data_IF_774573311792
#
_entry.id   IF_774573311792
#
_cell.length_a   1.000
_cell.length_b   1.000
_cell.length_c   1.000
_cell.angle_alpha   90.00
_cell.angle_beta   90.00
_cell.angle_gamma   90.00
#
_symmetry.space_group_name_H-M   'P 1'
#
loop_
_entity.id
_entity.type
_entity.pdbx_description
1 polymer ?
#
# COMPACT_ATOMS: atom_id res chain seq x y z
N UNK A 1 50.28 7.59 -6.62
CA UNK A 1 49.42 8.16 -7.81
C UNK A 1 48.52 6.84 -8.48
N UNK A 2 49.34 5.67 -8.11
CA UNK A 2 48.46 3.87 -8.65
C UNK A 2 47.56 3.56 -7.50
N UNK A 3 47.72 3.67 -6.22
CA UNK A 3 46.48 3.24 -5.41
C UNK A 3 45.08 4.00 -5.53
N UNK A 4 44.96 5.32 -5.00
CA UNK A 4 44.01 6.38 -5.69
C UNK A 4 43.05 5.89 -6.70
N UNK A 5 43.94 5.35 -7.78
CA UNK A 5 42.70 5.20 -9.22
C UNK A 5 42.46 3.61 -9.23
N UNK A 6 42.91 2.86 -8.07
CA UNK A 6 42.91 1.87 -8.27
C UNK A 6 41.08 1.72 -7.14
N UNK A 7 40.91 2.16 -6.23
CA UNK A 7 40.20 2.27 -5.30
C UNK A 7 39.03 3.13 -5.77
N UNK A 8 39.24 4.14 -6.22
CA UNK A 8 38.18 4.82 -7.11
C UNK A 8 37.54 3.94 -8.57
N UNK A 9 38.30 3.18 -9.19
CA UNK A 9 37.88 2.00 -10.07
C UNK A 9 37.09 1.06 -9.26
N UNK A 10 37.58 0.38 -8.29
CA UNK A 10 36.96 -0.38 -7.74
C UNK A 10 35.78 -0.09 -7.14
N UNK A 11 35.47 1.16 -6.32
CA UNK A 11 34.47 1.56 -6.04
C UNK A 11 33.30 2.11 -7.21
N UNK A 12 33.29 2.63 -8.01
CA UNK A 12 33.25 3.12 -9.25
C UNK A 12 32.49 1.22 -9.81
N UNK A 13 33.18 0.18 -9.96
CA UNK A 13 32.44 -0.81 -10.04
C UNK A 13 31.43 -1.61 -9.20
N UNK A 14 32.04 -1.44 -7.70
CA UNK A 14 30.53 -1.69 -6.83
C UNK A 14 29.57 -1.04 -7.13
N UNK A 15 29.87 0.10 -7.11
CA UNK A 15 28.33 1.37 -6.84
C UNK A 15 27.83 0.52 -8.42
N UNK A 16 28.48 0.71 -9.51
CA UNK A 16 28.13 -0.18 -10.98
C UNK A 16 26.90 -1.51 -10.49
N UNK A 17 27.49 -2.74 -9.62
CA UNK A 17 27.41 -4.03 -9.52
C UNK A 17 26.14 -3.96 -8.37
N UNK A 18 26.18 -2.75 -7.85
CA UNK A 18 24.84 -2.45 -6.27
C UNK A 18 23.86 -1.93 -7.17
N UNK A 19 23.76 -0.96 -8.16
CA UNK A 19 22.86 -0.47 -8.96
C UNK A 19 21.61 -0.74 -9.45
N UNK A 20 21.77 -2.46 -9.84
CA UNK A 20 20.24 -3.01 -9.86
C UNK A 20 19.63 -3.23 -8.28
N UNK A 21 20.55 -3.70 -7.42
CA UNK A 21 19.70 -4.22 -6.14
C UNK A 21 19.03 -2.78 -5.69
N UNK A 22 19.57 -2.08 -5.95
CA UNK A 22 19.06 -0.99 -4.98
C UNK A 22 17.93 0.08 -5.63
N UNK A 23 17.94 0.05 -6.92
CA UNK A 23 17.29 0.37 -8.41
C UNK A 23 15.90 -0.32 -7.75
N UNK A 24 16.02 -1.93 -7.07
CA UNK A 24 15.11 -2.82 -7.43
C UNK A 24 14.66 -2.53 -5.94
N UNK A 25 14.99 -2.21 -4.86
CA UNK A 25 14.67 -1.97 -3.57
C UNK A 25 13.75 -0.29 -3.74
N UNK A 26 14.51 0.31 -4.22
CA UNK A 26 13.74 1.81 -4.50
C UNK A 26 12.25 1.35 -5.35
N UNK A 27 12.06 0.75 -6.30
CA UNK A 27 11.41 0.24 -6.91
C UNK A 27 9.86 -0.40 -6.43
N UNK A 28 10.35 -1.45 -5.32
CA UNK A 28 9.84 -2.36 -4.55
C UNK A 28 8.85 -1.28 -3.45
N UNK A 29 9.66 -0.35 -3.08
CA UNK A 29 9.14 0.58 -1.96
C UNK A 29 8.46 1.83 -2.57
N UNK A 30 8.63 2.12 -3.71
CA UNK A 30 7.98 2.73 -4.53
C UNK A 30 6.46 2.54 -4.68
N UNK A 31 6.18 0.95 -5.25
CA UNK A 31 5.42 0.27 -5.58
C UNK A 31 4.56 -0.14 -3.92
N UNK A 32 4.87 -0.45 -3.26
CA UNK A 32 4.59 -0.03 -1.60
C UNK A 32 3.75 1.37 -0.91
N UNK A 33 4.18 2.12 -1.68
CA UNK A 33 3.62 3.83 -0.95
C UNK A 33 2.31 3.78 -2.44
N UNK A 34 2.61 3.30 -3.63
CA UNK A 34 1.39 3.96 -4.63
C UNK A 34 0.35 2.82 -4.26
N UNK A 35 0.54 1.58 -3.63
CA UNK A 35 -0.30 0.82 -3.13
C UNK A 35 -0.81 1.06 -1.87
N UNK A 36 -0.58 1.54 -0.92
CA UNK A 36 -1.16 2.33 -0.01
C UNK A 36 -2.12 3.16 -0.28
N UNK A 37 -1.11 4.67 -0.93
CA UNK A 37 -2.23 5.62 -1.03
C UNK A 37 -3.77 5.22 -1.63
N UNK A 38 -3.45 4.14 -2.77
CA UNK A 38 -4.53 3.51 -2.96
C UNK A 38 -5.39 2.86 -2.11
N UNK A 39 -5.20 1.86 -0.77
CA UNK A 39 -5.67 1.34 0.13
C UNK A 39 -6.31 2.21 1.10
N UNK A 40 -5.68 3.50 1.42
CA UNK A 40 -6.04 4.69 2.04
C UNK A 40 -7.17 5.55 1.36
N UNK A 41 -7.06 5.75 0.01
CA UNK A 41 -7.96 6.35 -0.53
C UNK A 41 -9.70 5.33 -0.66
N UNK A 42 -9.75 4.14 -0.84
CA UNK A 42 -10.66 3.54 -0.93
C UNK A 42 -11.26 3.06 0.87
N UNK A 43 -10.56 2.92 1.86
CA UNK A 43 -10.65 3.60 3.31
C UNK A 43 -11.59 4.56 3.48
N UNK A 44 -10.97 5.89 2.76
CA UNK A 44 -11.87 7.21 3.25
C UNK A 44 -12.96 6.65 2.71
N UNK A 45 -12.99 6.64 1.32
CA UNK A 45 -14.51 6.21 0.19
C UNK A 45 -15.38 5.41 1.34
N UNK A 46 -14.84 4.39 2.09
CA UNK A 46 -15.80 3.25 2.84
C UNK A 46 -16.23 4.15 4.10
N UNK A 47 -15.41 5.10 4.47
CA UNK A 47 -15.63 5.96 5.87
C UNK A 47 -16.73 6.57 5.99
N UNK A 48 -16.55 7.64 3.95
CA UNK A 48 -17.76 8.03 4.24
C UNK A 48 -18.99 7.34 3.47
N UNK A 49 -18.82 6.85 2.78
CA UNK A 49 -20.03 5.35 2.50
C UNK A 49 -21.09 5.16 4.40
N UNK A 50 -20.07 4.97 4.98
CA UNK A 50 -20.53 4.30 6.13
C UNK A 50 -20.85 5.83 7.09
N UNK A 51 -20.88 7.02 6.87
CA UNK A 51 -21.60 7.91 7.26
C UNK A 51 -23.29 8.14 6.54
N UNK A 52 -23.21 7.57 5.54
CA UNK A 52 -24.78 7.64 4.87
C UNK A 52 -25.60 7.12 6.06
N UNK A 53 -26.77 7.76 6.34
CA UNK A 53 -28.12 6.88 7.25
C UNK A 53 -28.63 6.09 6.43
N UNK A 54 -29.16 5.81 5.06
CA UNK A 54 -29.86 5.14 4.64
C UNK A 54 -29.02 3.15 4.39
N UNK A 55 -28.09 3.01 5.48
CA UNK A 55 -27.72 1.98 5.22
C UNK A 55 -28.29 0.92 6.21
N UNK A 56 -28.67 -0.14 6.16
CA UNK A 56 -29.24 -1.27 6.98
C UNK A 56 -28.09 -1.80 8.12
N UNK A 57 -28.60 -2.15 9.33
CA UNK A 57 -27.44 -1.97 10.56
C UNK A 57 -26.53 -3.24 10.06
N UNK A 58 -27.26 -4.03 8.99
CA UNK A 58 -26.28 -5.29 8.79
C UNK A 58 -25.19 -5.16 8.29
N UNK A 59 -25.47 -4.24 6.77
CA UNK A 59 -24.95 -3.96 5.97
C UNK A 59 -23.58 -2.53 6.54
N UNK A 60 -23.92 -2.02 7.46
CA UNK A 60 -22.62 -1.22 8.41
C UNK A 60 -22.10 -1.68 9.20
N UNK A 61 -22.50 -2.97 9.74
CA UNK A 61 -21.90 -3.94 10.70
C UNK A 61 -20.55 -4.28 9.97
N UNK A 62 -21.07 -5.28 8.80
CA UNK A 62 -20.07 -5.88 8.05
C UNK A 62 -18.98 -5.18 7.52
N UNK A 63 -19.74 -3.75 6.72
CA UNK A 63 -18.76 -2.49 6.41
C UNK A 63 -17.87 -2.10 7.63
N UNK A 64 -18.02 -1.39 8.47
CA UNK A 64 -17.30 -1.34 9.90
C UNK A 64 -16.55 -2.17 9.98
N UNK A 65 -16.50 -3.78 10.12
CA UNK A 65 -15.61 -4.47 9.96
C UNK A 65 -14.71 -4.43 9.21
N UNK A 66 -15.14 -4.77 7.91
CA UNK A 66 -13.85 -4.24 6.80
C UNK A 66 -13.03 -3.18 6.81
N UNK A 67 -13.27 -2.17 7.01
CA UNK A 67 -12.70 -0.63 7.68
C UNK A 67 -11.74 -1.76 8.73
N UNK A 68 -12.52 -1.90 9.84
CA UNK A 68 -11.37 -1.82 11.01
C UNK A 68 -10.44 -3.38 10.62
N UNK A 69 -10.30 -4.33 9.46
CA UNK A 69 -9.30 -4.81 8.46
C UNK A 69 -8.83 -4.47 8.18
N UNK A 70 -9.25 -3.39 7.04
CA UNK A 70 -8.54 -2.67 6.64
C UNK A 70 -7.33 -1.69 7.27
N UNK A 71 -7.58 -1.30 7.86
CA UNK A 71 -6.80 -0.41 9.04
C UNK A 71 -5.51 -1.23 9.64
N UNK A 72 -6.01 -2.34 9.96
CA UNK A 72 -5.41 -3.15 10.84
C UNK A 72 -4.37 -3.49 9.78
N UNK A 73 -4.35 -3.82 8.86
CA UNK A 73 -3.60 -4.61 7.83
C UNK A 73 -2.56 -3.32 7.91
N UNK A 74 -2.88 -1.89 7.53
CA UNK A 74 -2.11 -0.87 7.46
C UNK A 74 -1.09 -0.40 8.62
N UNK A 75 -1.41 -1.09 10.00
CA UNK A 75 -1.28 -0.62 10.66
C UNK A 75 0.44 -0.98 11.13
N UNK A 76 1.18 -1.79 10.78
CA UNK A 76 2.25 -1.88 10.73
C UNK A 76 3.31 -1.38 9.38
N UNK A 77 4.40 -1.79 8.82
CA UNK A 77 5.14 -1.17 7.87
C UNK A 77 4.56 -2.01 6.79
N UNK A 78 4.71 -0.84 6.20
CA UNK A 78 3.87 -0.93 4.77
C UNK A 78 4.41 -1.31 3.62
N UNK A 79 4.10 -3.15 3.24
CA UNK A 79 4.66 -3.69 2.31
C UNK A 79 3.44 -3.89 1.12
N UNK A 80 4.05 -4.50 0.03
CA UNK A 80 3.13 -4.77 -0.90
C UNK A 80 2.16 -5.71 -0.57
N UNK A 81 2.00 -6.53 0.55
CA UNK A 81 1.12 -7.47 1.01
C UNK A 81 0.31 -7.07 1.36
N UNK A 82 0.81 -5.91 2.25
CA UNK A 82 -0.16 -5.03 3.55
C UNK A 82 -1.02 -4.38 2.61
N UNK A 83 -0.61 -3.67 1.84
CA UNK A 83 -1.56 -2.31 1.03
C UNK A 83 -2.48 -3.66 0.05
N UNK A 84 -1.92 -4.46 -0.40
CA UNK A 84 -2.93 -5.50 -1.37
C UNK A 84 -4.32 -5.97 0.13
N UNK A 85 -3.93 -6.85 1.12
CA UNK A 85 -4.81 -6.83 2.06
C UNK A 85 -5.35 -5.57 2.23
N UNK A 86 -4.83 -4.44 2.92
CA UNK A 86 -5.92 -3.46 3.60
C UNK A 86 -7.52 -3.24 2.19
N UNK A 87 -6.25 -2.95 0.86
CA UNK A 87 -7.19 -2.94 -0.36
C UNK A 87 -8.44 -3.83 -0.47
N UNK A 88 -8.21 -4.81 -0.36
CA UNK A 88 -9.33 -6.36 -0.21
C UNK A 88 -10.38 -6.31 0.38
N UNK A 89 -10.42 -5.45 2.04
CA UNK A 89 -11.02 -5.56 2.93
C UNK A 89 -11.67 -4.38 2.71
N UNK A 90 -11.30 -2.83 2.26
CA UNK A 90 -11.93 -2.02 2.07
C UNK A 90 -12.73 -2.18 0.65
N UNK A 91 -12.39 -2.49 -0.59
CA UNK A 91 -13.35 -2.81 -1.73
C UNK A 91 -14.29 -3.98 -1.18
N UNK A 92 -14.37 -5.12 -0.53
CA UNK A 92 -15.46 -6.04 0.62
C UNK A 92 -16.11 -5.03 1.62
N UNK A 93 -15.93 -3.88 2.09
CA UNK A 93 -16.68 -2.97 2.95
C UNK A 93 -17.11 -1.94 1.94
N UNK A 94 -16.96 -1.74 0.68
CA UNK A 94 -17.48 -1.06 -0.51
C UNK A 94 -18.47 -2.04 -0.90
N UNK A 95 -18.45 -3.18 -1.46
CA UNK A 95 -19.49 -3.97 -1.90
C UNK A 95 -20.76 -4.07 -0.57
N UNK A 96 -20.09 -3.88 0.83
CA UNK A 96 -21.23 -4.48 1.52
C UNK A 96 -22.10 -3.24 1.82
N UNK A 97 -22.10 -1.74 1.17
CA UNK A 97 -22.51 -0.78 0.96
C UNK A 97 -22.97 -0.57 -0.04
N UNK A 98 -23.24 -1.31 -0.97
CA UNK A 98 -23.83 -1.27 -2.48
C UNK A 98 -22.38 0.14 -3.31
N UNK A 99 -21.25 0.08 -2.90
CA UNK A 99 -20.94 1.04 -3.46
C UNK A 99 -19.96 0.69 -4.84
N UNK A 100 -19.41 1.04 -5.87
CA UNK A 100 -18.93 0.03 -6.82
C UNK A 100 -17.77 0.51 -6.31
N UNK A 101 -16.36 -0.48 -6.34
CA UNK A 101 -14.97 -0.29 -6.26
C UNK A 101 -14.51 0.56 -7.84
N UNK A 102 -14.22 1.75 -7.48
CA UNK A 102 -13.68 2.43 -8.60
C UNK A 102 -12.80 1.21 -9.77
N UNK A 103 -12.69 1.78 -10.76
CA UNK A 103 -11.40 1.15 -11.85
C UNK A 103 -9.92 1.85 -10.83
#
# INVERSE_FOLDING_TARGET
MTAALWIGGSLALLALALAPLLTARRRAGEAARVGEDRALALISRLDHALERTDLSPVRRAEAERCRLLAGSALAGPVTPAAAARARRWAVAGLKAVGEPPSP
#
